data_IF_175085363414
#
_entry.id   IF_175085363414
#
_cell.length_a   1.000
_cell.length_b   1.000
_cell.length_c   1.000
_cell.angle_alpha   90.00
_cell.angle_beta   90.00
_cell.angle_gamma   90.00
#
_symmetry.space_group_name_H-M   'P 1'
#
loop_
_entity.id
_entity.type
_entity.pdbx_description
1 polymer ?
#
# COMPACT_ATOMS: atom_id res chain seq x y z
N UNK A 1 -12.60 5.60 -6.84
CA UNK A 1 -13.61 5.80 -5.98
C UNK A 1 -13.94 4.26 -5.39
N UNK A 2 -14.05 5.05 -4.19
CA UNK A 2 -13.90 3.76 -2.94
C UNK A 2 -15.13 4.12 -2.03
N UNK A 3 -15.77 3.13 -1.92
CA UNK A 3 -17.29 2.90 -1.40
C UNK A 3 -17.38 2.10 -0.01
N UNK A 4 -17.60 2.64 1.21
CA UNK A 4 -18.18 2.11 2.05
C UNK A 4 -19.61 1.52 2.46
N UNK A 5 -20.00 0.39 2.89
CA UNK A 5 -21.63 0.74 2.73
C UNK A 5 -21.39 -0.08 4.61
N UNK A 6 -22.07 0.43 5.27
CA UNK A 6 -22.09 0.20 6.50
C UNK A 6 -20.58 -1.10 7.28
N UNK A 7 -19.74 -0.47 7.31
CA UNK A 7 -18.18 -1.10 7.06
C UNK A 7 -18.37 -0.98 8.82
N UNK A 8 -18.47 -2.21 9.15
CA UNK A 8 -18.35 -2.47 10.74
C UNK A 8 -16.34 -3.86 11.02
N UNK A 9 -15.73 -3.21 12.21
CA UNK A 9 -14.58 -4.32 12.28
C UNK A 9 -14.56 -4.30 14.00
N UNK A 10 -14.93 -5.34 14.08
CA UNK A 10 -14.73 -5.92 15.70
C UNK A 10 -13.53 -7.20 15.37
N UNK A 11 -12.50 -6.95 16.53
CA UNK A 11 -10.76 -7.66 16.75
C UNK A 11 -11.54 -9.17 17.78
N UNK A 12 -10.59 -9.97 17.35
CA UNK A 12 -11.17 -11.06 18.26
C UNK A 12 -11.05 -11.49 19.66
N UNK A 13 -10.81 -9.73 20.39
CA UNK A 13 -10.42 -9.29 21.94
C UNK A 13 -11.67 -8.72 22.07
N UNK A 14 -12.58 -8.20 21.44
CA UNK A 14 -13.71 -7.55 21.40
C UNK A 14 -13.24 -6.51 21.28
N UNK A 15 -12.43 -5.49 20.63
CA UNK A 15 -11.67 -4.28 20.58
C UNK A 15 -13.25 -3.75 19.03
N UNK A 16 -13.66 -2.76 19.18
CA UNK A 16 -13.92 -2.51 17.81
C UNK A 16 -13.30 -1.40 17.01
N UNK A 17 -12.96 -1.47 15.99
CA UNK A 17 -11.99 -0.93 15.05
C UNK A 17 -12.39 -0.45 14.46
N UNK A 18 -13.59 -0.60 13.92
CA UNK A 18 -14.81 0.90 12.88
C UNK A 18 -16.22 0.49 13.25
N UNK A 19 -17.05 1.23 12.93
CA UNK A 19 -18.51 0.92 13.50
C UNK A 19 -19.26 1.67 12.18
N UNK A 20 -20.04 0.61 12.18
CA UNK A 20 -21.21 1.25 10.64
C UNK A 20 -20.49 2.55 9.86
N UNK A 21 -19.24 2.54 9.15
CA UNK A 21 -18.85 3.35 8.32
C UNK A 21 -19.41 3.00 6.95
N UNK A 22 -20.14 4.46 6.60
CA UNK A 22 -20.68 4.81 5.16
C UNK A 22 -19.70 5.84 4.81
N UNK A 23 -19.37 6.01 3.52
CA UNK A 23 -18.07 6.86 2.89
C UNK A 23 -18.14 6.46 1.30
N UNK A 24 -17.83 7.81 0.59
CA UNK A 24 -17.73 7.44 -0.48
C UNK A 24 -16.44 8.68 -0.79
N UNK A 25 -15.33 8.08 -1.73
CA UNK A 25 -14.31 8.33 -1.92
C UNK A 25 -14.17 8.68 -3.53
N UNK A 26 -14.58 10.01 -3.73
CA UNK A 26 -14.72 10.20 -5.30
C UNK A 26 -13.09 10.08 -6.45
N UNK A 27 -13.06 9.64 -7.42
CA UNK A 27 -11.82 9.90 -8.45
C UNK A 27 -11.56 11.52 -8.57
N UNK A 28 -10.11 11.29 -7.89
CA UNK A 28 -9.43 12.43 -8.11
C UNK A 28 -9.09 13.41 -6.18
N UNK A 29 -9.81 12.88 -5.39
CA UNK A 29 -9.90 13.61 -4.33
C UNK A 29 -8.70 12.76 -3.36
N UNK A 30 -8.75 14.32 -2.70
CA UNK A 30 -7.79 14.17 -1.81
C UNK A 30 -8.07 13.65 -0.17
N UNK A 31 -8.32 12.97 0.71
CA UNK A 31 -8.75 12.83 1.82
C UNK A 31 -8.01 12.72 2.86
N UNK A 32 -7.97 13.20 3.84
CA UNK A 32 -7.08 13.29 4.72
C UNK A 32 -8.34 13.06 6.29
N UNK A 33 -7.80 11.47 6.60
CA UNK A 33 -8.35 10.87 7.77
C UNK A 33 -7.75 11.56 9.70
N UNK A 34 -8.88 12.66 10.14
CA UNK A 34 -7.52 12.80 11.47
C UNK A 34 -8.88 12.37 12.85
N UNK A 35 -7.92 12.58 13.79
CA UNK A 35 -8.50 11.49 14.88
C UNK A 35 -7.19 11.63 16.02
N UNK A 36 -7.64 10.82 17.23
CA UNK A 36 -6.81 10.45 18.42
C UNK A 36 -6.41 9.26 17.84
N UNK A 37 -5.37 8.89 18.83
CA UNK A 37 -4.58 7.54 18.37
C UNK A 37 -6.01 6.16 18.97
N UNK A 38 -5.43 5.28 18.29
CA UNK A 38 -6.66 4.20 18.89
C UNK A 38 -8.16 4.59 18.04
N UNK A 39 -8.13 5.93 17.20
CA UNK A 39 -9.58 5.67 16.18
C UNK A 39 -10.01 5.42 15.66
N UNK A 40 -9.10 4.13 15.20
CA UNK A 40 -9.05 3.14 13.82
C UNK A 40 -9.23 3.66 12.66
N UNK A 41 -7.96 4.79 12.21
CA UNK A 41 -7.34 5.13 11.11
C UNK A 41 -6.91 4.11 10.20
N UNK A 42 -5.37 4.09 10.75
CA UNK A 42 -4.96 2.44 10.20
C UNK A 42 -5.87 1.50 10.36
N UNK A 43 -6.48 1.26 10.89
CA UNK A 43 -7.87 -0.21 10.37
C UNK A 43 -8.94 0.35 9.37
N UNK A 44 -8.91 1.67 8.87
CA UNK A 44 -9.76 1.86 7.90
C UNK A 44 -8.93 1.95 6.58
N UNK A 45 -7.87 2.14 6.76
CA UNK A 45 -6.92 2.28 5.49
C UNK A 45 -6.58 0.75 5.40
N UNK A 46 -6.02 0.08 6.18
CA UNK A 46 -5.84 -1.41 5.87
C UNK A 46 -7.12 -2.23 5.73
N UNK A 47 -8.21 -1.88 5.87
CA UNK A 47 -9.81 -2.42 5.32
C UNK A 47 -9.81 -2.44 4.23
N UNK A 48 -9.26 -1.04 3.34
CA UNK A 48 -9.82 -0.88 1.86
C UNK A 48 -8.49 -1.64 1.14
N UNK A 49 -7.27 -1.99 1.46
CA UNK A 49 -6.44 -2.91 0.96
C UNK A 49 -6.75 -4.38 1.66
N UNK A 50 -7.37 -4.51 2.10
CA UNK A 50 -8.28 -6.04 2.82
C UNK A 50 -6.88 -6.67 3.56
N UNK A 51 -6.29 -5.91 4.31
CA UNK A 51 -4.91 -6.34 5.09
C UNK A 51 -5.80 -6.64 6.41
N UNK A 52 -6.50 -5.50 6.70
CA UNK A 52 -7.68 -6.29 7.88
C UNK A 52 -8.99 -6.24 7.55
N UNK A 53 -9.78 -7.51 7.26
CA UNK A 53 -10.67 -8.21 6.94
C UNK A 53 -11.45 -7.26 7.87
N UNK A 54 -12.70 -6.91 7.19
CA UNK A 54 -14.02 -6.28 8.25
C UNK A 54 -15.15 -7.50 8.81
N UNK A 55 -15.79 -6.95 9.37
CA UNK A 55 -16.88 -7.98 10.06
C UNK A 55 -17.83 -7.83 9.61
N UNK A 56 -18.22 -7.06 9.18
CA UNK A 56 -19.44 -6.47 8.91
C UNK A 56 -19.72 -5.51 7.52
N UNK A 57 -21.03 -5.18 6.66
CA UNK A 57 -20.49 -4.33 5.64
C UNK A 57 -19.75 -4.68 3.86
N UNK A 58 -19.62 -3.82 3.29
CA UNK A 58 -18.79 -3.94 1.93
C UNK A 58 -18.31 -2.61 1.73
N UNK A 59 -16.82 -3.14 1.13
CA UNK A 59 -16.23 -2.15 1.09
C UNK A 59 -15.91 -2.57 -0.86
N UNK A 60 -16.22 -1.46 -1.87
CA UNK A 60 -15.85 -1.52 -3.38
C UNK A 60 -14.96 -0.23 -3.71
N UNK A 61 -13.60 -1.15 -4.83
CA UNK A 61 -12.91 -0.67 -5.45
C UNK A 61 -13.32 -0.61 -7.03
N UNK A 62 -13.59 1.07 -7.46
CA UNK A 62 -14.05 0.85 -8.75
C UNK A 62 -14.80 -0.13 -9.21
N UNK A 63 -16.14 -0.06 -8.32
CA UNK A 63 -17.21 -0.90 -8.34
C UNK A 63 -17.11 -2.81 -7.93
N UNK A 64 -16.09 -2.59 -8.25
CA UNK A 64 -15.58 -3.90 -7.39
C UNK A 64 -15.21 -4.37 -5.79
N UNK A 65 -16.31 -5.08 -5.53
CA UNK A 65 -16.10 -5.61 -4.19
C UNK A 65 -14.86 -6.25 -3.61
N UNK A 66 -14.29 -5.57 -2.84
CA UNK A 66 -12.98 -5.98 -2.05
C UNK A 66 -12.87 -7.04 -1.20
N UNK A 67 -14.61 -6.90 -0.58
CA UNK A 67 -14.92 -8.16 0.63
C UNK A 67 -15.16 -9.32 0.10
N UNK A 68 -15.58 -9.57 -1.03
CA UNK A 68 -16.31 -10.80 -2.10
C UNK A 68 -15.13 -10.79 -2.27
N UNK A 69 -14.16 -10.71 -3.19
CA UNK A 69 -13.21 -10.34 -3.93
C UNK A 69 -12.81 -12.10 -3.61
N UNK A 70 -12.38 -12.95 -4.38
CA UNK A 70 -11.16 -14.15 -4.53
C UNK A 70 -9.87 -13.71 -4.32
N UNK A 71 -9.15 -14.56 -4.66
CA UNK A 71 -7.32 -14.42 -4.67
C UNK A 71 -6.98 -13.84 -5.86
N UNK A 72 -7.30 -14.27 -7.03
CA UNK A 72 -7.08 -13.57 -8.10
C UNK A 72 -7.77 -12.04 -8.09
N UNK A 73 -8.98 -11.98 -7.47
CA UNK A 73 -9.72 -10.51 -8.09
C UNK A 73 -8.96 -9.78 -7.02
N UNK A 74 -8.81 -10.45 -5.59
CA UNK A 74 -8.26 -9.43 -4.35
C UNK A 74 -6.54 -8.73 -5.19
N UNK A 75 -6.32 -9.63 -5.88
CA UNK A 75 -4.37 -9.15 -6.29
C UNK A 75 -4.90 -8.17 -7.35
N UNK A 76 -5.76 -8.63 -8.22
CA UNK A 76 -6.24 -6.97 -9.75
C UNK A 76 -6.30 -6.02 -8.76
N UNK A 77 -7.19 -5.71 -7.86
CA UNK A 77 -7.73 -4.87 -6.95
C UNK A 77 -6.57 -4.16 -6.18
N UNK A 78 -5.45 -4.79 -5.64
CA UNK A 78 -4.77 -4.54 -5.07
C UNK A 78 -3.52 -3.87 -5.58
N UNK A 79 -3.16 -4.10 -7.25
CA UNK A 79 -2.61 -3.74 -7.95
C UNK A 79 -2.81 -2.34 -8.22
N UNK A 80 -4.49 -1.69 -8.08
CA UNK A 80 -4.74 -0.53 -8.12
C UNK A 80 -4.82 0.59 -7.16
N UNK A 81 -4.02 -0.44 -5.89
CA UNK A 81 -3.67 0.60 -5.02
C UNK A 81 -2.50 0.43 -3.97
N UNK A 82 -1.58 1.65 -4.28
CA UNK A 82 -0.49 1.92 -3.58
C UNK A 82 -0.54 2.11 -2.16
N UNK A 83 0.11 1.21 -1.28
CA UNK A 83 0.44 1.86 0.38
C UNK A 83 1.61 2.06 0.51
N UNK A 84 1.78 3.14 1.14
CA UNK A 84 2.68 3.76 2.35
C UNK A 84 2.59 3.54 3.90
N UNK A 85 3.26 2.97 4.18
CA UNK A 85 2.47 2.28 5.57
C UNK A 85 3.77 2.79 6.33
N UNK A 86 3.08 3.49 7.92
CA UNK A 86 4.16 3.75 9.12
C UNK A 86 4.99 3.00 9.47
N UNK A 87 5.53 1.68 9.53
CA UNK A 87 6.85 0.78 9.47
C UNK A 87 6.76 0.67 7.88
N UNK A 88 8.04 1.42 7.76
CA UNK A 88 8.23 1.02 6.11
C UNK A 88 8.46 -0.36 5.21
N UNK A 89 8.12 -1.14 6.07
CA UNK A 89 8.04 -3.15 5.91
C UNK A 89 9.23 -3.38 4.26
N UNK A 90 10.21 -2.67 4.49
CA UNK A 90 11.16 -2.78 3.86
C UNK A 90 12.60 -4.26 4.32
N UNK A 91 12.62 -4.92 2.89
CA UNK A 91 13.64 -6.20 3.23
C UNK A 91 14.98 -5.32 3.93
N UNK A 92 14.82 -5.25 4.88
CA UNK A 92 16.14 -5.16 5.21
C UNK A 92 18.09 -5.08 4.35
N UNK A 93 18.17 -6.55 4.58
CA UNK A 93 19.05 -7.24 3.65
C UNK A 93 19.13 -6.95 2.13
N UNK A 94 17.99 -6.25 1.76
CA UNK A 94 17.83 -6.30 0.36
C UNK A 94 18.38 -5.09 -0.14
N UNK A 95 18.84 -4.87 -1.33
CA UNK A 95 18.83 -3.36 -2.17
C UNK A 95 18.04 -2.32 -2.18
N UNK A 96 18.06 -1.31 -1.82
CA UNK A 96 16.90 -0.27 -2.09
C UNK A 96 16.02 -0.38 -3.56
N UNK A 97 16.92 -0.89 -5.05
CA UNK A 97 16.42 -1.24 -6.45
C UNK A 97 15.57 -2.40 -6.05
N UNK A 98 15.55 -3.55 -5.06
CA UNK A 98 14.80 -4.69 -4.87
C UNK A 98 13.71 -4.34 -3.94
N UNK A 99 13.90 -3.37 -3.56
CA UNK A 99 12.88 -3.51 -2.23
C UNK A 99 11.68 -2.18 -3.13
N UNK A 100 12.09 -1.46 -4.32
CA UNK A 100 11.21 -1.06 -4.97
C UNK A 100 10.65 -1.53 -6.00
N UNK A 101 11.21 -2.20 -6.20
CA UNK A 101 10.93 -3.29 -7.94
C UNK A 101 9.61 -4.50 -6.99
N UNK A 102 9.58 -4.27 -5.60
CA UNK A 102 8.90 -5.21 -5.02
C UNK A 102 7.12 -4.55 -5.25
N UNK A 103 7.26 -3.28 -5.44
CA UNK A 103 6.17 -2.76 -5.81
C UNK A 103 5.32 -2.98 -7.03
N UNK A 104 6.33 -3.80 -8.09
CA UNK A 104 5.89 -4.34 -9.47
C UNK A 104 5.37 -5.84 -9.28
N UNK A 105 5.62 -6.72 -8.13
CA UNK A 105 5.65 -7.58 -8.01
C UNK A 105 3.91 -8.21 -8.42
N UNK A 106 2.81 -7.42 -8.38
CA UNK A 106 1.19 -7.41 -8.09
C UNK A 106 1.10 -7.78 -10.20
N UNK A 107 2.21 -7.71 -10.91
CA UNK A 107 1.63 -7.79 -11.94
C UNK A 107 2.46 -8.78 -12.81
N UNK A 108 3.45 -9.75 -12.11
CA UNK A 108 3.81 -10.53 -11.93
C UNK A 108 3.24 -12.42 -11.96
N UNK A 109 3.34 -13.55 -12.42
CA UNK A 109 3.25 -14.72 -11.68
C UNK A 109 3.89 -15.07 -10.65
N UNK A 110 3.62 -16.02 -10.16
CA UNK A 110 4.44 -16.36 -8.66
C UNK A 110 5.69 -16.83 -9.13
N UNK A 111 5.74 -17.92 -9.97
CA UNK A 111 7.52 -17.68 -10.81
C UNK A 111 8.16 -17.00 -11.38
N UNK A 112 7.94 -15.89 -11.88
CA UNK A 112 8.96 -14.44 -12.33
C UNK A 112 8.87 -13.61 -10.98
N UNK A 113 8.37 -13.83 -10.38
CA UNK A 113 8.30 -12.93 -9.23
C UNK A 113 9.35 -13.78 -8.07
N UNK A 114 9.53 -14.93 -7.90
CA UNK A 114 10.72 -15.49 -6.85
C UNK A 114 11.84 -15.76 -8.03
N UNK A 115 11.39 -15.56 -9.39
CA UNK A 115 13.16 -15.96 -10.24
C UNK A 115 13.52 -14.12 -10.50
N UNK A 116 12.94 -13.16 -9.93
CA UNK A 116 13.13 -11.81 -9.56
C UNK A 116 13.04 -11.16 -11.23
N UNK A 117 12.16 -11.96 -12.02
CA UNK A 117 11.96 -11.47 -13.84
C UNK A 117 11.34 -10.63 -13.68
N UNK A 118 11.92 -9.17 -13.81
CA UNK A 118 11.60 -7.88 -13.92
C UNK A 118 11.86 -7.88 -15.28
N UNK A 119 11.05 -6.56 -16.08
CA UNK A 119 11.41 -6.26 -17.34
C UNK A 119 12.39 -4.81 -17.30
N UNK A 120 12.86 -4.62 -18.43
CA UNK A 120 13.79 -3.51 -18.34
C UNK A 120 13.63 -1.87 -18.30
N UNK A 121 11.80 -2.18 -18.37
CA UNK A 121 10.87 -1.01 -17.59
C UNK A 121 10.83 -0.86 -16.47
N UNK A 122 10.10 -2.23 -15.98
CA UNK A 122 10.03 -2.02 -14.33
C UNK A 122 11.63 -1.35 -13.77
N UNK A 123 12.55 -1.68 -14.33
CA UNK A 123 13.87 -1.01 -14.02
C UNK A 123 14.36 0.75 -13.78
N UNK A 124 13.92 0.83 -15.35
CA UNK A 124 13.97 2.14 -15.51
C UNK A 124 12.61 2.86 -14.73
N UNK A 125 11.53 2.81 -14.69
CA UNK A 125 10.56 3.19 -13.63
C UNK A 125 11.09 3.19 -12.10
N UNK A 126 11.67 2.14 -11.52
CA UNK A 126 12.51 2.43 -10.39
C UNK A 126 13.64 3.04 -10.10
N UNK A 127 13.86 3.38 -11.23
CA UNK A 127 15.07 4.59 -11.33
C UNK A 127 14.33 6.04 -11.64
N UNK A 128 13.37 6.26 -12.03
CA UNK A 128 12.57 7.21 -11.96
C UNK A 128 11.86 7.40 -11.17
N UNK A 129 11.16 6.37 -9.73
CA UNK A 129 10.70 6.21 -8.92
C UNK A 129 11.85 7.00 -7.40
N UNK A 130 13.11 5.93 -7.77
CA UNK A 130 13.91 6.78 -7.16
C UNK A 130 14.58 8.02 -6.77
N UNK A 131 14.28 8.46 -8.04
CA UNK A 131 14.93 10.36 -8.57
C UNK A 131 14.14 11.03 -7.97
N UNK A 132 12.71 10.72 -7.94
CA UNK A 132 11.34 11.52 -7.58
C UNK A 132 11.46 11.81 -6.40
N UNK A 133 12.88 10.85 -5.55
CA UNK A 133 12.68 10.79 -3.66
C UNK A 133 14.07 11.14 -3.06
N UNK A 134 14.70 11.26 -4.24
CA UNK A 134 16.17 12.13 -4.20
C UNK A 134 17.17 10.98 -3.77
N UNK A 135 17.00 9.39 -4.70
CA UNK A 135 17.65 8.28 -4.21
C UNK A 135 18.26 7.54 -4.84
N UNK A 136 18.95 8.49 -5.82
CA UNK A 136 19.24 7.75 -7.29
C UNK A 136 20.56 7.49 -7.03
N UNK A 137 21.41 7.96 -6.12
CA UNK A 137 22.68 7.34 -5.63
C UNK A 137 22.62 6.21 -5.17
N UNK A 138 22.34 5.98 -4.37
CA UNK A 138 21.10 4.36 -3.44
C UNK A 138 20.89 3.23 -4.12
N UNK A 139 20.75 3.06 -5.35
CA UNK A 139 20.47 2.00 -5.96
C UNK A 139 20.45 0.50 -5.26
N UNK A 140 21.72 0.83 -5.21
CA UNK A 140 22.60 -0.94 -4.86
C UNK A 140 23.04 -0.89 -3.34
N UNK A 141 22.44 0.48 -2.51
CA UNK A 141 22.79 0.39 -0.88
C UNK A 141 21.95 -0.45 -0.53
N UNK A 142 22.02 -1.07 0.75
CA UNK A 142 21.66 -2.07 1.52
C UNK A 142 20.18 -1.06 2.26
N UNK A 143 19.07 -2.30 2.32
CA UNK A 143 18.07 -0.75 3.00
C UNK A 143 18.31 -0.43 4.72
N UNK A 144 18.87 -1.98 5.42
CA UNK A 144 19.60 -1.78 6.40
C UNK A 144 20.41 -0.69 6.69
N UNK A 145 20.65 -0.11 5.89
CA UNK A 145 22.41 0.89 6.14
C UNK A 145 21.70 2.22 5.57
N UNK A 146 20.22 2.39 5.57
CA UNK A 146 19.72 3.54 5.37
C UNK A 146 19.14 4.44 6.33
N UNK A 147 19.69 5.84 6.40
CA UNK A 147 18.43 6.22 7.74
C UNK A 147 17.05 6.70 7.69
N UNK A 148 16.31 6.66 9.04
CA UNK A 148 15.08 6.53 8.54
C UNK A 148 14.00 6.67 7.67
N UNK A 149 14.89 8.27 7.25
CA UNK A 149 13.92 9.67 6.54
C UNK A 149 14.39 8.79 4.99
N UNK A 150 15.42 8.02 4.95
CA UNK A 150 15.77 6.99 3.68
C UNK A 150 14.83 6.21 3.20
N UNK A 151 14.63 5.47 4.60
CA UNK A 151 14.11 4.19 3.98
C UNK A 151 12.39 4.84 4.10
N UNK A 152 11.83 5.34 4.66
CA UNK A 152 10.63 6.34 4.11
C UNK A 152 10.52 6.50 3.02
N UNK A 153 11.57 7.21 2.21
CA UNK A 153 11.44 7.73 0.95
C UNK A 153 11.52 6.05 -0.19
N UNK A 154 12.16 5.05 0.39
CA UNK A 154 12.22 4.25 -0.55
C UNK A 154 10.79 3.49 -0.28
N UNK A 155 10.16 3.22 0.62
CA UNK A 155 8.96 3.58 0.74
C UNK A 155 7.56 3.94 -0.37
N UNK A 156 8.09 5.16 -0.23
CA UNK A 156 7.31 5.62 -1.12
C UNK A 156 7.39 5.84 -2.66
N UNK A 157 8.97 5.46 -2.73
CA UNK A 157 8.98 5.24 -4.08
C UNK A 157 8.64 4.12 -4.88
N UNK A 158 8.67 2.59 -3.89
CA UNK A 158 8.11 1.50 -3.95
C UNK A 158 6.31 1.53 -4.23
N UNK A 159 5.71 2.90 -3.77
CA UNK A 159 4.23 2.73 -3.93
C UNK A 159 4.49 3.28 -5.52
N UNK A 160 5.03 4.14 -5.27
CA UNK A 160 5.38 5.24 -6.60
C UNK A 160 5.37 4.04 -8.24
N UNK A 161 6.49 3.55 -7.92
CA UNK A 161 6.61 3.03 -8.64
C UNK A 161 5.98 1.23 -9.50
N UNK A 162 4.86 1.18 -8.80
CA UNK A 162 3.42 0.55 -8.70
C UNK A 162 2.43 1.58 -9.97
N UNK A 163 2.55 3.03 -9.98
CA UNK A 163 1.61 3.38 -11.05
C UNK A 163 0.31 2.87 -10.15
N UNK A 164 -0.39 3.11 -9.08
CA UNK A 164 -1.56 2.78 -9.28
C UNK A 164 -2.48 3.85 -8.81
N UNK A 165 -3.58 3.49 -9.19
CA UNK A 165 -4.31 5.18 -9.31
C UNK A 165 -4.80 5.49 -7.75
N UNK A 166 -4.67 4.88 -6.66
CA UNK A 166 -5.21 5.06 -5.50
C UNK A 166 -3.73 5.09 -4.55
N UNK A 167 -3.82 5.66 -3.84
CA UNK A 167 -2.46 6.00 -2.64
C UNK A 167 -3.02 6.03 -1.29
N UNK A 168 -3.23 5.00 -0.96
CA UNK A 168 -3.18 5.18 1.13
C UNK A 168 -1.79 5.33 1.45
N UNK A 169 -2.06 6.41 2.57
CA UNK A 169 -0.69 6.57 3.38
C UNK A 169 -1.11 6.68 5.08
N UNK A 170 -0.61 5.62 5.78
CA UNK A 170 -0.65 5.58 6.89
C UNK A 170 0.32 6.48 8.04
N UNK A 171 0.71 7.59 8.04
CA UNK A 171 1.36 8.30 8.81
C UNK A 171 2.59 8.53 8.32
N UNK A 172 2.53 8.97 6.82
CA UNK A 172 3.33 8.70 5.80
C UNK A 172 4.85 10.16 6.14
N UNK A 173 4.64 10.70 6.93
CA UNK A 173 5.61 11.53 7.73
C UNK A 173 5.72 11.17 9.13
N UNK A 174 6.75 10.22 9.88
CA UNK A 174 7.14 9.71 10.96
C UNK A 174 8.22 11.39 10.94
N UNK A 175 8.01 12.26 12.24
CA UNK A 175 8.98 13.32 12.64
C UNK A 175 10.17 12.51 13.22
#
# INVERSE_FOLDING_TARGET
MIIFENVSKVYPNGVVGLKDINLTIEDGEFVSIIGLSGAGKSTLLRAINRLVPITDGNIQINGTSITKANKRELRLIRRQIGLISQSFNLVKRSTVQKNVLSGRLGYYSTWKSIFGLFTQEDYQRTKEALETVGLSDKLQTRSDELSGGQQQRVSIARALVQQAPIILADEPVAS
#
